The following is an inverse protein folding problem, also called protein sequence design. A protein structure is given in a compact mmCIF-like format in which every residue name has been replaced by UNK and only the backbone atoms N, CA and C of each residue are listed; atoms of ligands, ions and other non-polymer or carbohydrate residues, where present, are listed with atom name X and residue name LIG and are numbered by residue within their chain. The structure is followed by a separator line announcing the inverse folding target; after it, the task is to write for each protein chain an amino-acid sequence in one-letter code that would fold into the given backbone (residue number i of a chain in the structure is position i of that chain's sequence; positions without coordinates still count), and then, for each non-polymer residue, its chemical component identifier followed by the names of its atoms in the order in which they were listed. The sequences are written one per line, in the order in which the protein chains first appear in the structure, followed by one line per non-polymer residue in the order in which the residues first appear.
data_IF_789762927519
#
_entry.id   IF_789762927519
#
_cell.length_a   1.000
_cell.length_b   1.000
_cell.length_c   1.000
_cell.angle_alpha   90.00
_cell.angle_beta   90.00
_cell.angle_gamma   90.00
#
_symmetry.space_group_name_H-M   'P 1'
#
loop_
_entity.id
_entity.type
_entity.pdbx_description
1 polymer ?
#
# COMPACT_ATOMS: atom_id res chain seq x y z
N UNK A 1 2.65 -2.80 9.37
CA UNK A 1 3.69 -2.59 8.66
C UNK A 1 4.00 -1.18 8.53
N UNK A 2 2.87 -0.52 7.63
CA UNK A 2 3.32 1.14 7.78
C UNK A 2 3.76 1.66 8.83
N UNK A 3 2.23 1.49 10.06
CA UNK A 3 2.53 2.51 10.99
C UNK A 3 3.53 2.15 12.05
N UNK A 4 3.65 1.03 11.76
CA UNK A 4 4.78 -0.24 13.17
C UNK A 4 6.29 0.49 13.20
N UNK A 5 6.83 0.68 14.11
CA UNK A 5 7.78 1.98 14.24
C UNK A 5 8.85 0.78 14.05
N UNK A 6 9.35 -0.09 14.76
CA UNK A 6 9.87 -1.35 14.97
C UNK A 6 10.09 -2.34 13.95
N UNK A 7 9.92 -1.84 12.43
CA UNK A 7 10.51 -2.98 11.78
C UNK A 7 11.94 -3.10 11.34
N UNK A 8 12.47 -4.19 11.33
CA UNK A 8 13.69 -4.87 10.61
C UNK A 8 13.90 -4.28 9.20
N UNK A 9 15.11 -3.58 8.77
CA UNK A 9 15.35 -3.93 7.46
C UNK A 9 15.06 -4.57 6.22
N UNK A 10 14.79 -6.16 6.85
CA UNK A 10 14.64 -7.12 6.23
C UNK A 10 13.35 -7.29 6.18
N UNK A 11 12.39 -6.67 6.94
CA UNK A 11 10.54 -6.61 7.07
C UNK A 11 10.35 -5.67 5.92
N UNK A 12 11.11 -4.52 6.18
CA UNK A 12 11.13 -3.45 5.22
C UNK A 12 11.12 -3.63 3.68
N UNK A 13 12.06 -4.26 3.75
CA UNK A 13 12.57 -5.08 2.20
C UNK A 13 12.00 -5.89 1.86
N UNK A 14 10.87 -6.59 2.73
CA UNK A 14 9.41 -7.46 2.36
C UNK A 14 8.64 -7.05 1.04
N UNK A 15 8.78 -7.84 0.05
CA UNK A 15 7.93 -7.39 -1.42
C UNK A 15 6.32 -7.89 -1.29
N UNK A 16 5.50 -7.12 -1.43
CA UNK A 16 4.32 -7.33 -1.29
C UNK A 16 3.36 -6.91 -2.58
N UNK A 17 2.11 -7.86 -3.04
CA UNK A 17 1.70 -7.35 -4.27
C UNK A 17 0.44 -5.89 -3.40
N UNK A 18 -0.49 -5.38 -4.20
CA UNK A 18 -1.69 -4.29 -3.78
C UNK A 18 -2.09 -4.42 -5.13
N UNK A 19 -3.59 -4.08 -4.61
CA UNK A 19 -4.95 -3.96 -5.98
C UNK A 19 -5.69 -3.19 -5.23
N UNK A 20 -6.11 -1.78 -6.17
CA UNK A 20 -7.12 -0.85 -5.38
C UNK A 20 -8.28 -1.75 -5.04
N UNK A 21 -8.93 -1.34 -4.16
CA UNK A 21 -10.39 -1.47 -4.06
C UNK A 21 -11.53 -1.98 -4.90
N UNK A 22 -11.49 -0.53 -5.38
CA UNK A 22 -12.16 -0.25 -6.53
C UNK A 22 -11.82 -1.34 -7.76
N UNK A 23 -10.66 -1.47 -8.28
CA UNK A 23 -10.39 -2.32 -8.75
C UNK A 23 -11.28 -4.06 -8.62
N UNK A 24 -10.88 -4.09 -7.56
CA UNK A 24 -11.59 -5.30 -7.18
C UNK A 24 -12.99 -5.48 -7.45
N UNK A 25 -13.77 -4.32 -6.85
CA UNK A 25 -14.91 -4.33 -7.31
C UNK A 25 -15.35 -4.47 -8.61
N UNK A 26 -14.74 -3.66 -9.78
CA UNK A 26 -15.23 -3.32 -11.04
C UNK A 26 -14.88 -5.20 -11.37
N UNK A 27 -13.64 -5.88 -11.00
CA UNK A 27 -13.57 -7.27 -11.06
C UNK A 27 -14.45 -7.87 -10.87
N UNK A 28 -14.96 -8.33 -9.75
CA UNK A 28 -16.51 -9.02 -9.30
C UNK A 28 -17.79 -8.74 -10.02
N UNK A 29 -18.13 -7.29 -11.03
CA UNK A 29 -18.86 -6.79 -11.81
C UNK A 29 -18.68 -7.20 -13.17
N UNK A 30 -17.29 -7.46 -13.64
CA UNK A 30 -17.17 -8.12 -15.25
C UNK A 30 -17.01 -9.97 -14.87
N UNK A 31 -16.29 -10.27 -13.46
CA UNK A 31 -16.87 -11.78 -13.65
C UNK A 31 -18.08 -12.09 -13.81
N UNK A 32 -19.11 -11.36 -13.19
CA UNK A 32 -20.50 -11.57 -12.98
C UNK A 32 -21.16 -11.91 -14.86
N UNK A 33 -20.60 -10.61 -16.06
CA UNK A 33 -21.02 -10.61 -16.99
C UNK A 33 -20.47 -11.75 -17.75
N UNK A 34 -19.20 -12.48 -17.45
CA UNK A 34 -18.95 -13.51 -18.31
C UNK A 34 -18.94 -14.38 -18.14
N UNK A 35 -19.73 -15.48 -18.62
CA UNK A 35 -19.71 -17.07 -18.61
C UNK A 35 -18.71 -17.63 -18.60
N UNK A 36 -17.50 -17.15 -18.91
CA UNK A 36 -16.45 -18.02 -19.02
C UNK A 36 -15.54 -17.94 -17.98
N UNK A 37 -15.83 -17.62 -16.77
CA UNK A 37 -15.50 -17.04 -15.59
C UNK A 37 -16.03 -17.70 -14.48
N UNK A 38 -17.44 -18.49 -14.57
CA UNK A 38 -18.31 -19.70 -13.99
C UNK A 38 -17.05 -20.74 -13.41
N UNK A 39 -17.22 -20.97 -12.16
CA UNK A 39 -16.15 -22.22 -11.50
C UNK A 39 -14.94 -21.86 -11.57
N UNK A 40 -13.92 -20.46 -12.21
CA UNK A 40 -12.75 -20.30 -11.88
C UNK A 40 -12.56 -19.19 -10.64
N UNK A 41 -11.28 -19.47 -10.20
CA UNK A 41 -10.54 -18.78 -9.45
C UNK A 41 -9.63 -17.36 -9.79
N UNK A 42 -9.45 -16.59 -9.67
CA UNK A 42 -9.17 -15.41 -9.79
C UNK A 42 -8.56 -14.59 -9.45
N UNK A 43 -7.04 -14.53 -10.12
CA UNK A 43 -6.27 -13.74 -8.98
C UNK A 43 -6.17 -12.50 -9.16
N UNK A 44 -6.34 -11.00 -8.44
CA UNK A 44 -6.34 -9.81 -8.70
C UNK A 44 -4.98 -9.34 -8.11
N UNK A 45 -4.47 -8.77 -9.21
CA UNK A 45 -3.22 -8.77 -8.69
C UNK A 45 -2.68 -6.93 -9.34
N UNK A 46 -2.44 -5.29 -9.13
CA UNK A 46 -2.03 -4.39 -9.78
C UNK A 46 -0.24 -4.55 -9.74
N UNK A 47 0.24 -3.84 -8.91
CA UNK A 47 1.67 -3.66 -8.70
C UNK A 47 2.23 -4.69 -7.56
N UNK A 48 3.55 -4.51 -8.12
CA UNK A 48 4.41 -4.96 -6.35
C UNK A 48 4.78 -3.67 -5.66
N UNK A 49 5.28 -3.63 -4.37
CA UNK A 49 6.01 -2.75 -3.83
C UNK A 49 6.86 -3.43 -2.63
N UNK A 50 8.31 -2.64 -1.84
CA UNK A 50 8.66 -2.73 -0.55
C UNK A 50 7.98 -2.43 0.30
N UNK A 51 7.85 -2.52 1.49
CA UNK A 51 7.44 -1.40 2.89
C UNK A 51 8.01 -0.46 2.83
N UNK A 52 9.45 -0.53 2.46
CA UNK A 52 9.90 0.98 2.41
C UNK A 52 9.86 1.76 1.24
N UNK A 53 9.45 1.19 0.73
CA UNK A 53 8.79 1.87 -0.88
C UNK A 53 7.52 2.74 -0.66
N UNK A 54 7.07 2.24 0.06
CA UNK A 54 5.12 2.47 0.61
C UNK A 54 5.73 3.61 1.43
N UNK A 55 6.41 3.38 2.25
CA UNK A 55 7.12 4.63 3.06
C UNK A 55 7.76 5.60 2.61
N UNK A 56 8.56 5.53 1.56
CA UNK A 56 8.97 6.72 0.98
C UNK A 56 8.19 7.27 0.19
N UNK A 57 7.04 6.43 -0.26
CA UNK A 57 6.26 7.28 -1.54
C UNK A 57 5.20 7.87 -0.35
N UNK A 58 4.72 6.87 0.76
CA UNK A 58 3.94 8.26 1.59
C UNK A 58 4.55 9.16 1.99
N UNK A 59 5.34 9.19 2.40
CA UNK A 59 6.49 10.57 2.70
C UNK A 59 6.62 11.58 1.86
N UNK A 60 6.69 10.94 0.21
CA UNK A 60 7.09 12.35 -0.41
C UNK A 60 5.37 12.79 -0.72
N UNK A 61 4.48 12.42 -0.57
CA UNK A 61 3.30 13.17 -0.52
C UNK A 61 2.61 13.94 0.74
N UNK A 62 3.31 13.45 2.25
CA UNK A 62 3.08 14.10 3.26
C UNK A 62 4.36 13.88 4.04
N UNK A 63 5.42 14.85 4.24
CA UNK A 63 6.30 14.61 4.78
C UNK A 63 6.30 15.18 6.65
N UNK A 64 4.58 15.85 6.41
CA UNK A 64 4.63 16.64 7.63
C UNK A 64 3.87 14.77 8.88
N UNK A 65 3.51 14.18 8.42
CA UNK A 65 2.86 13.18 9.09
C UNK A 65 4.48 12.29 9.97
N UNK A 66 5.28 12.37 8.99
CA UNK A 66 6.80 11.63 9.75
C UNK A 66 7.62 12.70 10.47
N UNK A 67 7.71 13.82 9.93
CA UNK A 67 8.35 15.31 11.29
C UNK A 67 7.54 15.14 12.43
N UNK A 68 6.04 14.70 12.39
CA UNK A 68 5.39 14.94 13.60
C UNK A 68 5.59 13.19 14.18
N UNK A 69 5.90 12.49 13.73
CA UNK A 69 5.71 11.24 14.32
C UNK A 69 4.72 10.61 14.32
N UNK A 70 3.99 10.92 13.44
CA UNK A 70 2.55 9.67 13.32
C UNK A 70 3.03 8.43 12.65
N UNK A 71 3.53 8.84 11.73
CA UNK A 71 4.24 7.51 10.82
C UNK A 71 5.66 7.47 10.83
N UNK A 72 6.76 6.21 10.92
CA UNK A 72 7.39 5.58 10.72
C UNK A 72 8.31 5.66 10.21
N UNK A 73 9.74 6.56 9.65
CA UNK A 73 10.33 6.69 8.49
C UNK A 73 11.56 5.20 8.24
N UNK A 74 11.26 4.37 8.70
CA UNK A 74 12.47 2.83 8.28
C UNK A 74 13.60 3.58 8.04
N UNK A 75 14.37 3.18 7.06
CA UNK A 75 15.61 3.24 6.43
C UNK A 75 14.91 3.25 4.94
N UNK A 76 15.40 5.19 4.63
CA UNK A 76 14.81 5.33 3.22
C UNK A 76 15.84 4.69 2.04
N UNK A 77 17.16 4.09 2.33
CA UNK A 77 18.35 3.70 1.68
C UNK A 77 17.91 2.29 1.69
N UNK A 78 17.30 1.45 2.13
CA UNK A 78 17.18 0.96 1.29
C UNK A 78 17.41 -0.16 -0.16
N UNK A 79 17.89 -0.82 -0.73
CA UNK A 79 16.99 -1.44 -1.71
C UNK A 79 15.72 -1.70 -2.19
N UNK A 80 15.39 -1.70 -3.21
CA UNK A 80 13.94 -1.67 -3.47
C UNK A 80 13.50 -2.28 -4.26
N UNK A 81 14.44 -3.49 -4.47
CA UNK A 81 14.28 -4.51 -5.63
C UNK A 81 12.87 -5.25 -5.42
N UNK A 82 12.05 -5.25 -6.12
CA UNK A 82 11.12 -5.80 -5.82
C UNK A 82 10.71 -7.29 -6.75
N UNK A 83 10.67 -8.22 -5.96
CA UNK A 83 10.57 -9.72 -6.67
C UNK A 83 9.62 -10.31 -7.68
N UNK A 84 8.71 -9.30 -7.76
CA UNK A 84 7.94 -9.83 -8.89
C UNK A 84 7.46 -8.40 -9.12
N UNK A 85 7.23 -8.30 -10.38
CA UNK A 85 6.20 -7.10 -10.83
C UNK A 85 5.00 -8.03 -11.88
N UNK A 86 3.98 -7.78 -11.72
CA UNK A 86 2.56 -8.50 -12.68
C UNK A 86 2.00 -7.00 -13.65
N UNK A 87 1.97 -5.94 -12.80
CA UNK A 87 1.20 -4.92 -13.77
C UNK A 87 1.86 -3.89 -13.22
N UNK A 88 2.49 -2.55 -14.00
CA UNK A 88 2.62 -1.83 -13.43
C UNK A 88 1.55 -0.42 -13.50
N UNK A 89 1.07 -0.13 -12.69
CA UNK A 89 0.47 1.13 -12.12
C UNK A 89 0.99 1.96 -11.31
N UNK A 90 0.77 3.11 -11.92
CA UNK A 90 0.81 4.83 -10.50
C UNK A 90 -0.06 4.74 -9.34
N UNK A 91 0.19 4.86 -7.88
CA UNK A 91 0.13 4.48 -7.02
C UNK A 91 -1.27 5.74 -6.49
N UNK A 92 -2.08 6.15 -7.19
CA UNK A 92 -3.40 7.00 -7.21
C UNK A 92 -3.89 6.55 -5.68
N UNK A 93 -4.08 5.05 -5.60
CA UNK A 93 -4.99 4.99 -4.04
C UNK A 93 -4.17 4.98 -2.71
N UNK A 94 -2.55 5.54 -2.49
CA UNK A 94 -2.02 6.11 -1.46
C UNK A 94 -2.71 7.28 -1.30
N UNK A 95 -2.80 8.40 -2.26
CA UNK A 95 -3.68 9.80 -2.14
C UNK A 95 -5.20 9.78 -1.46
N UNK A 96 -5.42 8.94 -2.29
CA UNK A 96 -7.31 8.72 -1.60
C UNK A 96 -7.34 8.49 -0.32
N UNK A 97 -6.77 7.18 0.18
CA UNK A 97 -6.51 6.71 1.34
C UNK A 97 -6.08 7.53 2.33
N UNK A 98 -5.10 8.41 2.20
CA UNK A 98 -4.55 9.35 3.24
C UNK A 98 -5.84 10.76 3.52
N UNK A 99 -6.51 11.36 2.10
CA UNK A 99 -7.36 11.74 2.29
C UNK A 99 -8.69 11.14 3.15
N UNK A 100 -8.99 10.30 3.09
CA UNK A 100 -9.78 10.07 3.68
C UNK A 100 -9.79 9.32 4.97
N UNK A 101 -9.20 9.25 5.71
CA UNK A 101 -7.99 8.87 6.85
C UNK A 101 -7.76 10.27 7.71
N UNK A 102 -7.20 11.51 6.77
CA UNK A 102 -7.50 12.57 7.32
C UNK A 102 -9.10 13.58 7.67
N UNK A 103 -9.49 12.95 6.52
CA UNK A 103 -11.32 13.32 7.44
C UNK A 103 -11.57 12.62 8.17
N UNK A 104 -11.23 11.47 8.38
CA UNK A 104 -11.93 10.53 9.98
C UNK A 104 -11.38 11.13 11.29
N UNK A 105 -10.58 11.51 10.69
CA UNK A 105 -9.51 11.62 12.04
C UNK A 105 -8.58 10.98 12.49
N UNK A 106 -8.51 10.26 11.50
CA UNK A 106 -7.23 8.79 12.22
C UNK A 106 -5.83 9.04 11.81
N UNK A 107 -5.36 10.28 11.13
CA UNK A 107 -3.68 10.48 11.44
C UNK A 107 -3.21 10.99 13.09
N UNK A 108 -3.46 10.32 13.89
CA UNK A 108 -2.92 10.63 15.15
C UNK A 108 -1.61 9.44 15.39
N UNK A 109 -0.66 10.68 16.24
CA UNK A 109 0.23 9.76 17.14
C UNK A 109 -0.06 8.24 17.61
N UNK A 110 0.58 7.15 17.71
CA UNK A 110 0.61 6.20 18.27
C UNK A 110 0.48 6.60 20.07
N UNK A 111 -0.48 5.75 20.70
CA UNK A 111 -0.53 6.25 22.26
C UNK A 111 0.30 4.91 22.50
N UNK A 112 1.34 5.73 23.28
CA UNK A 112 2.33 4.17 24.24
C UNK A 112 1.11 3.34 24.61
N UNK A 113 0.74 2.09 24.40
CA UNK A 113 0.40 1.08 24.98
C UNK A 113 0.39 0.00 25.68
#
# INVERSE_FOLDING_TARGET
MLTQPNKSDEELKATYNFIGVRDVSKAHVEVLKNEKAAGERIILANGASTWQDTRNYVHSLRPDLYASGVLPRGNPDLDNTVLYIYIYQQNEMIGDLLADFEARGWLKKPVDT
#
